data_IF_501414567230
#
_entry.id   IF_501414567230
#
_cell.length_a   1.000
_cell.length_b   1.000
_cell.length_c   1.000
_cell.angle_alpha   90.00
_cell.angle_beta   90.00
_cell.angle_gamma   90.00
#
_symmetry.space_group_name_H-M   'P 1'
#
loop_
_entity.id
_entity.type
_entity.pdbx_description
1 polymer ?
#
# COMPACT_ATOMS: atom_id res chain seq x y z
N UNK A 1 -2.29 -11.60 8.23
CA UNK A 1 -2.50 -11.71 6.88
C UNK A 1 -1.53 -11.81 6.62
N UNK A 2 -0.69 -12.59 5.23
CA UNK A 2 0.33 -12.31 4.71
C UNK A 2 0.01 -12.08 2.94
N UNK A 3 -1.54 -11.54 1.91
CA UNK A 3 -1.23 -11.91 1.04
C UNK A 3 -2.85 -11.26 1.12
N UNK A 4 -3.23 -10.49 0.28
CA UNK A 4 -5.06 -9.87 -0.23
C UNK A 4 -4.84 -9.73 -1.36
N UNK A 5 -5.70 -10.10 -2.02
CA UNK A 5 -6.35 -9.99 -3.57
C UNK A 5 -8.10 -9.13 -3.99
N UNK A 6 -7.88 -8.21 -5.14
CA UNK A 6 -9.16 -6.90 -4.80
C UNK A 6 -8.83 -7.02 -6.39
N UNK A 7 -9.87 -6.80 -7.44
CA UNK A 7 -9.71 -5.97 -8.58
C UNK A 7 -8.89 -6.86 -9.63
N UNK A 8 -8.31 -7.85 -9.43
CA UNK A 8 -7.62 -8.61 -10.07
C UNK A 8 -5.80 -8.41 -9.43
N UNK A 9 -5.31 -7.53 -8.78
CA UNK A 9 -4.50 -7.03 -7.80
C UNK A 9 -4.25 -8.21 -6.77
N UNK A 10 -3.16 -8.68 -6.93
CA UNK A 10 -2.29 -9.28 -5.32
C UNK A 10 -1.67 -8.52 -4.50
N UNK A 11 -1.39 -8.29 -3.36
CA UNK A 11 -0.63 -7.92 -2.72
C UNK A 11 -0.14 -8.67 -1.66
N UNK A 12 0.88 -8.37 -1.07
CA UNK A 12 1.45 -9.45 -0.01
C UNK A 12 2.74 -8.59 0.55
N UNK A 13 3.07 -8.53 1.53
CA UNK A 13 3.70 -8.81 2.75
C UNK A 13 5.23 -8.72 2.11
N UNK A 14 6.22 -7.93 2.25
CA UNK A 14 7.50 -7.83 1.47
C UNK A 14 8.29 -9.17 2.33
N UNK A 15 8.26 -9.90 3.32
CA UNK A 15 9.26 -10.69 3.82
C UNK A 15 8.60 -12.25 2.37
N UNK A 16 7.22 -11.79 2.64
CA UNK A 16 6.95 -13.11 1.46
C UNK A 16 7.07 -12.97 0.02
N UNK A 17 7.25 -11.76 0.06
CA UNK A 17 7.05 -11.46 -2.03
C UNK A 17 8.81 -11.11 -1.53
N UNK A 18 10.16 -10.96 -1.22
CA UNK A 18 11.12 -10.96 -1.35
C UNK A 18 12.44 -11.69 -2.22
N UNK A 19 11.47 -13.13 -1.72
CA UNK A 19 11.82 -14.46 -2.84
C UNK A 19 11.63 -15.25 -3.43
N UNK A 20 10.34 -14.12 -4.48
CA UNK A 20 9.65 -14.52 -5.10
C UNK A 20 10.21 -14.07 -6.82
N UNK A 21 9.63 -14.49 -7.85
CA UNK A 21 9.88 -14.31 -9.36
C UNK A 21 9.68 -12.79 -9.74
N UNK A 22 8.19 -11.94 -8.92
CA UNK A 22 7.21 -11.01 -8.53
C UNK A 22 7.28 -10.86 -7.50
N UNK A 23 7.81 -9.47 -7.51
CA UNK A 23 7.83 -8.89 -5.91
C UNK A 23 6.49 -7.92 -5.39
N UNK A 24 5.21 -8.32 -5.19
CA UNK A 24 3.65 -7.54 -5.34
C UNK A 24 3.61 -7.15 -3.83
N UNK A 25 4.81 -6.31 -3.17
CA UNK A 25 5.09 -5.93 -1.97
C UNK A 25 4.46 -4.26 -1.93
N UNK A 26 5.04 -3.34 -3.19
CA UNK A 26 4.99 -2.26 -3.36
C UNK A 26 3.51 -1.46 -3.66
N UNK A 27 3.31 -0.79 -2.96
CA UNK A 27 2.04 0.60 -3.33
C UNK A 27 2.43 2.00 -4.00
N UNK A 28 1.20 2.24 -4.08
CA UNK A 28 1.34 3.52 -5.02
C UNK A 28 -0.07 4.31 -4.39
N UNK A 29 0.16 5.68 -3.95
CA UNK A 29 -1.00 6.33 -4.14
C UNK A 29 -0.68 7.60 -4.45
N UNK A 30 -1.69 8.25 -4.88
CA UNK A 30 -1.46 9.73 -5.54
C UNK A 30 -2.65 10.25 -4.51
N UNK A 31 -1.86 11.40 -4.10
CA UNK A 31 -2.54 12.13 -3.03
C UNK A 31 -2.78 13.72 -3.57
N UNK A 32 -4.00 14.47 -3.43
CA UNK A 32 -3.89 15.53 -3.69
C UNK A 32 -3.59 16.70 -2.48
N UNK A 33 -2.72 17.84 -2.98
CA UNK A 33 -2.73 18.48 -2.17
C UNK A 33 -3.87 19.58 -1.70
N UNK A 34 -4.48 19.81 -0.57
CA UNK A 34 -6.25 20.63 -0.44
C UNK A 34 -5.64 22.22 -0.81
N UNK A 35 -6.59 22.44 -1.41
CA UNK A 35 -6.50 23.57 -1.90
C UNK A 35 -5.66 24.58 -3.11
N UNK A 36 -4.87 22.69 -3.79
CA UNK A 36 -4.27 23.41 -4.75
C UNK A 36 -4.41 22.42 -5.88
N UNK A 37 -4.04 22.83 -6.71
CA UNK A 37 -3.99 21.95 -8.10
C UNK A 37 -2.86 20.49 -8.06
N UNK A 38 -1.68 20.85 -7.24
CA UNK A 38 -0.80 19.73 -6.58
C UNK A 38 -1.27 18.50 -6.35
N UNK A 39 -0.39 17.26 -6.81
CA UNK A 39 -0.19 16.43 -7.04
C UNK A 39 1.07 15.72 -6.04
N UNK A 40 0.55 15.15 -4.82
CA UNK A 40 2.10 14.16 -4.32
C UNK A 40 2.17 12.98 -4.63
N UNK A 41 2.92 12.07 -4.93
CA UNK A 41 3.36 10.76 -5.48
C UNK A 41 3.50 10.03 -4.23
N UNK A 42 3.44 8.84 -3.30
CA UNK A 42 3.46 8.18 -2.38
C UNK A 42 4.06 6.79 -3.06
N UNK A 43 4.86 6.29 -2.42
CA UNK A 43 5.32 5.22 -2.48
C UNK A 43 5.16 4.54 -1.26
N UNK A 44 5.48 3.21 -1.00
CA UNK A 44 5.32 2.27 -0.01
C UNK A 44 5.77 0.96 0.13
N UNK A 45 6.30 0.07 0.67
CA UNK A 45 6.88 -1.06 1.18
C UNK A 45 5.25 -1.86 2.16
N UNK A 46 4.51 -2.70 1.69
CA UNK A 46 3.63 -3.69 2.92
C UNK A 46 4.36 -4.12 3.27
N UNK A 47 4.28 -3.89 5.02
CA UNK A 47 5.07 -5.00 6.29
C UNK A 47 3.68 -5.84 6.47
N UNK A 48 2.35 -5.55 6.53
CA UNK A 48 1.40 -5.78 7.41
C UNK A 48 0.20 -5.62 6.50
N UNK A 49 -0.60 -6.42 6.64
CA UNK A 49 -1.91 -6.70 5.99
C UNK A 49 -2.86 -7.10 7.13
N UNK A 50 -3.71 -6.12 7.39
CA UNK A 50 -4.66 -6.26 8.83
C UNK A 50 -6.26 -5.93 7.95
N UNK A 51 -6.72 -7.19 8.61
CA UNK A 51 -8.01 -7.36 8.54
C UNK A 51 -8.88 -7.15 9.06
N UNK A 52 -9.67 -5.97 9.47
CA UNK A 52 -10.79 -5.49 10.46
C UNK A 52 -12.06 -5.90 10.01
N UNK A 53 -13.07 -6.56 10.92
CA UNK A 53 -14.03 -7.05 11.10
C UNK A 53 -15.07 -6.35 12.09
N UNK A 54 -16.05 -5.54 11.73
CA UNK A 54 -17.38 -4.68 12.29
C UNK A 54 -18.56 -6.05 13.00
N UNK A 55 -18.84 -6.24 14.13
CA UNK A 55 -19.34 -7.01 14.78
C UNK A 55 -20.92 -6.73 14.15
N UNK A 56 -21.43 -5.49 13.63
CA UNK A 56 -22.54 -5.34 13.31
C UNK A 56 -23.31 -6.03 12.00
N UNK A 57 -24.43 -5.37 11.69
CA UNK A 57 -25.41 -5.45 10.56
C UNK A 57 -25.63 -4.03 9.70
N UNK A 58 -24.90 -4.17 8.59
CA UNK A 58 -24.30 -5.01 7.60
C UNK A 58 -22.99 -5.29 8.01
N UNK A 59 -22.64 -6.69 8.12
CA UNK A 59 -21.20 -6.85 7.85
C UNK A 59 -20.00 -6.81 7.32
N UNK A 60 -19.49 -5.55 7.96
CA UNK A 60 -18.47 -4.79 6.92
C UNK A 60 -17.01 -5.38 7.35
N UNK A 61 -15.72 -5.26 6.25
CA UNK A 61 -14.92 -5.97 6.59
C UNK A 61 -13.69 -4.57 5.64
N UNK A 62 -12.95 -3.81 6.56
CA UNK A 62 -12.01 -3.56 5.81
C UNK A 62 -10.90 -3.88 6.29
N UNK A 63 -9.60 -3.67 5.33
CA UNK A 63 -8.17 -4.11 4.87
C UNK A 63 -7.54 -3.06 4.70
N UNK A 64 -6.51 -2.89 5.79
CA UNK A 64 -5.52 -1.82 6.24
C UNK A 64 -4.35 -2.89 5.80
N UNK A 65 -3.43 -1.89 5.12
CA UNK A 65 -2.06 -1.77 4.80
C UNK A 65 -1.20 -1.07 5.39
N UNK A 66 -0.83 -1.86 6.37
CA UNK A 66 1.01 -0.72 7.17
C UNK A 66 1.96 -0.66 6.21
N UNK A 67 2.33 -0.11 6.09
CA UNK A 67 3.43 0.19 5.37
C UNK A 67 4.57 1.11 5.48
N UNK A 68 5.75 0.44 4.86
CA UNK A 68 6.92 1.63 5.46
C UNK A 68 6.78 3.02 3.61
N UNK A 69 6.73 3.84 4.57
CA UNK A 69 6.89 5.13 3.23
C UNK A 69 8.33 5.62 2.83
N UNK A 70 8.04 5.71 1.91
CA UNK A 70 9.36 6.66 1.40
C UNK A 70 9.14 8.16 1.28
N UNK A 71 9.92 9.01 1.56
CA UNK A 71 9.90 10.42 1.76
C UNK A 71 9.54 11.16 0.38
N UNK A 72 8.35 11.58 -0.03
CA UNK A 72 8.07 12.31 -1.31
C UNK A 72 8.85 13.52 -1.11
N UNK A 73 9.37 14.09 -0.32
CA UNK A 73 9.64 15.29 -0.38
C UNK A 73 10.82 14.92 -1.94
N UNK A 74 11.65 16.23 -2.25
CA UNK A 74 12.47 16.46 -3.18
C UNK A 74 13.92 15.56 -2.82
N UNK A 75 13.77 15.40 -1.23
CA UNK A 75 14.82 15.11 -0.78
C UNK A 75 15.19 13.47 -0.69
N UNK A 76 13.79 13.15 -0.88
CA UNK A 76 13.95 11.18 -1.39
C UNK A 76 14.62 11.11 -2.73
N UNK A 77 15.20 10.07 -3.25
CA UNK A 77 15.58 9.96 -4.75
C UNK A 77 14.71 9.18 -5.02
N UNK A 78 13.49 9.23 -6.02
CA UNK A 78 12.65 8.98 -6.81
C UNK A 78 13.67 8.30 -8.30
N UNK A 79 13.93 7.06 -8.25
CA UNK A 79 14.54 6.33 -9.25
C UNK A 79 13.48 5.49 -10.15
N UNK A 80 13.49 6.12 -11.03
CA UNK A 80 12.51 5.39 -12.16
C UNK A 80 13.37 4.33 -12.41
N UNK A 81 13.04 3.20 -12.97
CA UNK A 81 13.21 1.79 -13.54
C UNK A 81 12.83 1.80 -15.07
#
# INVERSE_FOLDING_TARGET
MNKYCVNGFKFQIEEVSRNKKTNNSGVYIQGNVDGTSQTIEYYGVIQEIIEVRYLGWPKKKIVLFRCEWFDPSPRGTKMDH
#
